data_IF_160108215092
#
_entry.id   IF_160108215092
#
_cell.length_a   1.000
_cell.length_b   1.000
_cell.length_c   1.000
_cell.angle_alpha   90.00
_cell.angle_beta   90.00
_cell.angle_gamma   90.00
#
_symmetry.space_group_name_H-M   'P 1'
#
loop_
_entity.id
_entity.type
_entity.pdbx_description
1 polymer ?
#
# COMPACT_ATOMS: atom_id res chain seq x y z
N UNK A 1 -10.76 19.41 -9.48
CA UNK A 1 -11.67 18.91 -7.93
C UNK A 1 -10.52 19.43 -7.16
N UNK A 2 -10.50 20.45 -6.08
CA UNK A 2 -10.10 20.37 -5.03
C UNK A 2 -9.37 19.65 -4.05
N UNK A 3 -8.35 18.91 -4.00
CA UNK A 3 -7.73 17.50 -3.79
C UNK A 3 -6.74 18.58 -2.27
N UNK A 4 -6.99 17.89 -1.49
CA UNK A 4 -5.79 17.77 -0.15
C UNK A 4 -5.25 16.08 -0.19
N UNK A 5 -4.17 16.27 0.10
CA UNK A 5 -3.40 14.74 0.40
C UNK A 5 -2.23 15.01 1.21
N UNK A 6 -3.08 14.20 2.39
CA UNK A 6 -2.00 14.09 3.45
C UNK A 6 -1.20 13.15 3.72
N UNK A 7 0.04 13.05 3.73
CA UNK A 7 1.03 12.21 3.41
C UNK A 7 2.10 12.26 2.09
N UNK A 8 2.57 13.47 1.84
CA UNK A 8 3.36 13.61 0.55
C UNK A 8 4.71 12.74 0.89
N UNK A 9 4.73 11.18 1.44
CA UNK A 9 5.80 9.96 0.57
C UNK A 9 5.54 9.69 -0.58
N UNK A 10 6.79 8.62 -0.92
CA UNK A 10 6.45 8.00 -2.25
C UNK A 10 4.98 8.20 -3.03
N UNK A 11 3.90 7.59 -2.70
CA UNK A 11 2.75 7.70 -3.15
C UNK A 11 2.13 9.01 -3.26
N UNK A 12 1.97 10.07 -2.06
CA UNK A 12 1.12 11.07 -2.10
C UNK A 12 2.10 11.81 -3.12
N UNK A 13 3.23 12.07 -3.11
CA UNK A 13 3.80 12.66 -4.10
C UNK A 13 3.94 12.45 -5.18
N UNK A 14 3.72 11.73 -5.52
CA UNK A 14 3.55 10.40 -7.46
C UNK A 14 2.10 11.01 -7.78
N UNK A 15 1.30 10.67 -6.23
CA UNK A 15 -0.47 10.85 -7.25
C UNK A 15 -0.43 12.04 -7.02
N UNK A 16 -0.17 13.01 -6.43
CA UNK A 16 -0.52 14.65 -6.60
C UNK A 16 0.33 15.32 -7.51
N UNK A 17 1.18 15.14 -7.81
CA UNK A 17 1.80 15.80 -9.01
C UNK A 17 1.71 15.73 -9.98
N UNK A 18 1.17 14.32 -10.44
CA UNK A 18 0.59 14.06 -11.45
C UNK A 18 -1.05 14.12 -11.80
N UNK A 19 -1.60 14.78 -10.41
CA UNK A 19 -3.00 14.81 -10.34
C UNK A 19 -2.83 16.79 -10.49
N UNK A 20 -1.89 17.65 -10.06
CA UNK A 20 -1.64 18.44 -10.43
C UNK A 20 -1.07 18.53 -12.05
N UNK A 21 -0.15 18.09 -12.50
CA UNK A 21 -0.04 17.92 -13.53
C UNK A 21 -1.24 17.89 -15.04
N UNK A 22 -2.39 17.03 -14.41
CA UNK A 22 -3.58 17.42 -14.70
C UNK A 22 -4.84 17.75 -14.93
N UNK A 23 -3.95 19.12 -14.10
CA UNK A 23 -5.06 20.46 -14.12
C UNK A 23 -5.97 19.98 -12.98
N UNK A 24 -5.61 19.05 -11.64
CA UNK A 24 -6.31 19.59 -10.71
C UNK A 24 -5.92 20.45 -9.52
N UNK A 25 -6.77 21.16 -8.59
CA UNK A 25 -6.11 21.86 -7.49
C UNK A 25 -5.91 20.77 -6.20
N UNK A 26 -4.43 20.47 -6.28
CA UNK A 26 -3.74 19.86 -5.46
C UNK A 26 -2.92 20.85 -4.31
N UNK A 27 -3.34 19.94 -2.80
CA UNK A 27 -2.70 20.64 -2.15
C UNK A 27 -1.86 19.50 -1.38
N UNK A 28 -0.59 19.27 -1.35
CA UNK A 28 0.17 18.36 -0.30
C UNK A 28 0.53 18.98 1.04
N UNK A 29 -0.09 17.75 1.71
CA UNK A 29 0.72 18.14 3.39
C UNK A 29 1.21 17.33 4.13
N UNK A 30 2.00 18.14 4.37
CA UNK A 30 3.11 16.98 4.94
C UNK A 30 3.86 17.89 6.51
N UNK A 31 4.15 16.18 7.16
CA UNK A 31 5.10 16.95 8.09
C UNK A 31 6.96 16.84 7.99
N UNK A 32 7.53 16.66 6.96
CA UNK A 32 8.59 16.89 6.57
C UNK A 32 9.00 18.19 5.97
N UNK A 33 9.37 19.00 6.61
CA UNK A 33 9.65 20.46 6.61
C UNK A 33 10.89 20.70 5.00
N UNK A 34 11.75 19.91 5.03
CA UNK A 34 12.97 20.31 3.81
C UNK A 34 11.86 19.48 2.46
N UNK A 35 10.86 18.78 2.52
CA UNK A 35 10.18 18.40 0.94
C UNK A 35 9.02 19.09 1.02
N UNK A 36 8.68 19.90 1.79
CA UNK A 36 7.36 20.37 1.82
C UNK A 36 8.34 21.86 1.13
N UNK A 37 9.05 22.33 1.67
CA UNK A 37 9.93 24.13 1.44
C UNK A 37 10.53 23.79 -0.29
N UNK A 38 10.96 22.66 -0.38
CA UNK A 38 11.22 22.49 -1.91
C UNK A 38 10.67 22.43 -3.02
N UNK A 39 9.47 21.89 -2.49
CA UNK A 39 8.37 21.86 -3.62
C UNK A 39 8.02 23.39 -3.65
N UNK A 40 7.58 24.01 -2.77
CA UNK A 40 6.85 25.32 -2.71
C UNK A 40 7.86 26.34 -3.96
N UNK A 41 9.54 25.38 -3.42
CA UNK A 41 10.82 26.25 -3.78
C UNK A 41 10.69 26.11 -5.39
N UNK A 42 11.08 24.88 -5.87
CA UNK A 42 11.29 24.28 -7.15
C UNK A 42 10.23 23.84 -8.25
N UNK A 43 9.36 22.81 -7.51
CA UNK A 43 8.61 22.12 -7.28
C UNK A 43 7.96 20.69 -7.08
N UNK A 44 8.05 19.96 -7.57
CA UNK A 44 7.95 18.33 -7.48
C UNK A 44 8.60 17.84 -8.32
N UNK A 45 9.71 17.23 -8.59
CA UNK A 45 10.20 16.17 -9.50
C UNK A 45 9.32 14.83 -9.67
N UNK A 46 9.11 14.38 -10.52
CA UNK A 46 8.89 12.99 -10.41
C UNK A 46 9.68 12.10 -11.65
N UNK A 47 10.72 11.07 -10.89
CA UNK A 47 11.53 10.75 -12.17
C UNK A 47 10.45 9.05 -11.96
N UNK A 48 10.65 8.53 -13.81
CA UNK A 48 10.43 7.26 -13.79
C UNK A 48 11.68 6.66 -14.76
N UNK A 49 11.38 5.37 -15.24
CA UNK A 49 12.57 4.63 -15.65
C UNK A 49 12.61 5.69 -17.42
N UNK A 50 11.60 5.92 -17.70
CA UNK A 50 11.55 6.52 -19.19
C UNK A 50 11.37 7.90 -19.49
N UNK A 51 11.07 8.85 -18.07
CA UNK A 51 10.62 9.92 -18.37
C UNK A 51 10.74 10.61 -17.07
N UNK A 52 10.94 11.93 -16.56
CA UNK A 52 10.80 12.86 -15.86
C UNK A 52 10.17 14.10 -15.87
N UNK A 53 9.12 14.19 -14.67
CA UNK A 53 7.96 15.76 -15.07
C UNK A 53 8.06 16.19 -14.04
N UNK A 54 8.54 17.80 -14.16
CA UNK A 54 8.34 18.62 -12.61
C UNK A 54 6.87 18.92 -12.61
N UNK A 55 6.49 18.81 -11.55
CA UNK A 55 4.81 19.00 -11.33
C UNK A 55 4.93 20.28 -10.39
N UNK A 56 4.17 21.20 -10.11
CA UNK A 56 3.66 22.42 -9.19
C UNK A 56 2.48 22.11 -8.56
N UNK A 57 2.62 21.17 -7.76
CA UNK A 57 1.48 21.07 -6.82
C UNK A 57 1.20 22.17 -5.67
N UNK A 58 0.37 22.75 -4.82
CA UNK A 58 0.47 23.25 -3.73
C UNK A 58 1.07 22.58 -2.65
N UNK A 59 1.56 23.17 -1.88
CA UNK A 59 2.43 21.92 -0.97
C UNK A 59 2.41 22.99 0.57
N UNK A 60 1.95 22.48 1.71
CA UNK A 60 2.06 22.88 2.85
C UNK A 60 2.39 22.21 4.07
N UNK A 61 3.56 23.04 5.03
CA UNK A 61 3.29 21.86 6.23
C UNK A 61 2.07 21.68 6.82
N UNK A 62 2.04 20.81 7.78
CA UNK A 62 1.06 20.41 8.45
C UNK A 62 0.49 21.86 9.99
N UNK A 63 1.65 22.87 10.08
CA UNK A 63 0.78 24.35 10.86
C UNK A 63 0.17 24.86 9.91
N UNK A 64 0.58 24.49 9.00
CA UNK A 64 -0.48 25.82 7.83
C UNK A 64 -1.74 25.47 7.29
N UNK A 65 -1.95 24.12 7.66
CA UNK A 65 -3.50 23.86 7.52
C UNK A 65 -4.55 24.84 8.38
N UNK A 66 -3.96 25.18 9.04
CA UNK A 66 -5.11 26.62 9.53
C UNK A 66 -5.51 27.45 8.79
N UNK A 67 -4.35 27.69 7.85
CA UNK A 67 -4.32 29.30 6.60
C UNK A 67 -5.14 28.35 5.70
N UNK A 68 -5.80 27.45 5.60
CA UNK A 68 -7.13 26.56 4.41
C UNK A 68 -8.19 27.31 4.75
N UNK A 69 -8.41 28.61 3.84
CA UNK A 69 -9.97 29.26 3.97
C UNK A 69 -11.10 28.33 3.48
N UNK A 70 -11.06 27.92 2.54
CA UNK A 70 -12.07 27.00 1.28
C UNK A 70 -11.85 25.11 1.56
N UNK A 71 -12.38 24.29 2.17
CA UNK A 71 -12.35 23.05 2.24
C UNK A 71 -11.87 22.24 0.78
N UNK A 72 -11.52 21.05 0.97
CA UNK A 72 -11.13 20.41 0.13
C UNK A 72 -12.54 19.40 -0.45
N UNK A 73 -12.64 19.15 -1.83
CA UNK A 73 -13.84 17.92 -2.03
C UNK A 73 -13.48 16.83 -1.65
N UNK A 74 -12.26 16.16 -1.90
CA UNK A 74 -11.48 15.43 -1.66
C UNK A 74 -10.12 15.32 -1.01
N UNK A 75 -10.02 14.41 0.52
CA UNK A 75 -8.76 13.94 1.11
C UNK A 75 -8.30 12.63 0.77
N UNK A 76 -6.67 12.67 -0.04
CA UNK A 76 -6.50 11.48 0.03
C UNK A 76 -5.46 10.95 1.15
N UNK A 77 -5.75 9.92 1.78
CA UNK A 77 -4.71 9.50 3.02
C UNK A 77 -3.82 8.94 2.43
N UNK A 78 -2.70 8.89 2.32
CA UNK A 78 -1.69 8.72 2.23
C UNK A 78 0.20 8.40 3.24
N UNK A 79 -0.63 8.77 4.26
CA UNK A 79 0.45 8.13 5.14
C UNK A 79 0.69 6.44 5.51
N UNK A 80 1.29 6.66 6.59
CA UNK A 80 1.66 4.62 6.91
C UNK A 80 0.34 4.80 7.94
N UNK A 81 0.28 3.87 7.56
CA UNK A 81 -1.15 3.07 8.25
C UNK A 81 -1.00 2.95 9.51
N UNK A 82 0.23 3.47 10.25
CA UNK A 82 0.04 3.68 11.71
C UNK A 82 -0.59 5.15 11.98
N UNK A 83 -0.60 6.15 11.39
CA UNK A 83 -0.92 7.39 10.84
C UNK A 83 -2.63 7.83 10.39
N UNK A 84 -3.11 6.43 10.41
CA UNK A 84 -4.34 6.34 9.22
C UNK A 84 -5.48 7.47 10.02
N UNK A 85 -5.62 7.14 11.38
CA UNK A 85 -6.74 7.40 12.15
C UNK A 85 -6.14 8.85 12.62
N UNK A 86 -4.96 9.24 13.00
CA UNK A 86 -4.27 10.47 13.09
C UNK A 86 -4.58 11.49 11.71
N UNK A 87 -4.11 11.53 10.71
CA UNK A 87 -4.51 12.10 9.55
C UNK A 87 -5.71 12.45 9.17
N UNK A 88 -6.47 11.58 8.96
CA UNK A 88 -8.08 11.36 8.89
C UNK A 88 -8.49 12.58 9.91
N UNK A 89 -8.19 11.90 10.85
CA UNK A 89 -8.64 13.46 12.26
C UNK A 89 -8.27 14.71 11.83
N UNK A 90 -7.33 14.81 12.01
CA UNK A 90 -6.61 16.28 11.35
C UNK A 90 -7.46 17.12 9.96
N UNK A 91 -7.60 16.11 9.06
CA UNK A 91 -8.28 16.95 7.64
C UNK A 91 -9.64 16.99 8.00
N UNK A 92 -10.55 16.59 8.80
CA UNK A 92 -12.02 16.61 9.31
C UNK A 92 -12.42 18.20 9.01
N UNK A 93 -11.43 19.00 9.80
CA UNK A 93 -12.16 20.42 9.35
C UNK A 93 -12.25 21.05 8.31
N UNK A 94 -10.93 20.36 7.54
CA UNK A 94 -10.64 20.73 5.95
C UNK A 94 -11.13 20.16 5.10
N UNK A 95 -11.82 19.30 4.72
CA UNK A 95 -12.84 18.95 4.14
C UNK A 95 -14.24 18.95 4.42
N UNK A 96 -15.19 19.04 3.00
CA UNK A 96 -16.59 19.73 3.03
C UNK A 96 -17.10 18.96 3.62
N UNK A 97 -17.86 19.30 4.68
CA UNK A 97 -18.47 18.18 5.82
C UNK A 97 -19.77 17.91 4.85
N UNK A 98 -20.17 18.48 4.05
CA UNK A 98 -21.85 17.59 3.58
C UNK A 98 -21.50 16.80 2.07
N UNK A 99 -20.71 17.14 1.36
CA UNK A 99 -20.07 16.11 -0.07
C UNK A 99 -18.62 15.74 0.02
N UNK A 100 -17.89 16.05 0.41
CA UNK A 100 -16.25 15.81 0.86
C UNK A 100 -15.90 14.55 1.38
N UNK A 101 -15.07 14.03 0.63
CA UNK A 101 -15.06 12.54 0.75
C UNK A 101 -13.41 12.41 0.85
N UNK A 102 -13.70 10.90 1.99
CA UNK A 102 -12.08 10.51 2.20
C UNK A 102 -11.99 9.39 1.47
N UNK A 103 -10.19 8.99 0.96
CA UNK A 103 -9.91 8.07 -0.10
C UNK A 103 -8.85 7.73 0.20
N UNK A 104 -9.01 6.08 0.94
CA UNK A 104 -7.98 5.23 1.09
C UNK A 104 -6.72 5.59 -0.02
N UNK A 105 -5.93 5.70 -0.04
CA UNK A 105 -4.48 5.55 -0.77
C UNK A 105 -3.29 5.02 0.00
N UNK A 106 -3.52 4.02 0.88
CA UNK A 106 -2.59 3.07 1.83
C UNK A 106 -2.66 2.16 1.39
N UNK A 107 -0.88 1.14 1.44
CA UNK A 107 -0.72 -0.13 1.45
C UNK A 107 -1.87 -1.09 2.91
N UNK A 108 -2.00 -1.93 2.78
CA UNK A 108 -3.06 -2.92 3.70
C UNK A 108 -4.40 -2.80 3.56
N UNK A 109 -4.86 -2.64 4.89
CA UNK A 109 -6.63 -2.51 4.46
C UNK A 109 -6.62 -1.65 6.03
N UNK A 110 -6.79 0.07 5.29
CA UNK A 110 -7.35 1.18 6.25
C UNK A 110 -8.60 1.36 6.40
N UNK A 111 -9.31 0.97 5.64
CA UNK A 111 -10.63 1.47 5.51
C UNK A 111 -11.47 1.30 6.57
N UNK A 112 -11.30 0.95 7.25
CA UNK A 112 -12.44 0.45 8.67
C UNK A 112 -11.88 1.66 9.51
N UNK A 113 -10.53 1.98 9.46
CA UNK A 113 -9.93 2.99 10.42
C UNK A 113 -10.02 4.01 10.20
N UNK A 114 -9.93 4.75 8.77
CA UNK A 114 -10.56 5.80 8.11
C UNK A 114 -11.96 5.97 8.40
N UNK A 115 -12.75 4.79 7.85
CA UNK A 115 -14.23 5.36 7.93
C UNK A 115 -14.71 5.48 9.67
N UNK A 116 -14.06 4.68 10.49
CA UNK A 116 -14.58 5.28 12.19
C UNK A 116 -13.84 6.98 12.75
N UNK A 117 -13.15 7.28 11.87
CA UNK A 117 -13.02 8.70 12.00
C UNK A 117 -13.63 9.41 10.98
N UNK A 118 -13.89 9.24 10.21
CA UNK A 118 -14.30 10.35 8.54
C UNK A 118 -16.29 9.90 8.76
N UNK A 119 -16.28 8.80 9.27
CA UNK A 119 -17.79 8.12 8.68
C UNK A 119 -17.74 7.32 7.40
N UNK A 120 -18.41 6.22 7.40
CA UNK A 120 -18.64 5.62 6.21
C UNK A 120 -19.07 6.14 4.72
N UNK A 121 -20.24 6.76 5.29
CA UNK A 121 -20.48 7.59 4.40
C UNK A 121 -19.83 8.96 3.41
N UNK A 122 -18.87 9.26 3.87
CA UNK A 122 -17.70 9.98 3.33
C UNK A 122 -16.46 9.26 3.24
N UNK A 123 -16.43 8.03 3.19
CA UNK A 123 -15.07 6.77 3.12
C UNK A 123 -15.17 6.51 1.32
N UNK A 124 -14.06 6.18 0.97
CA UNK A 124 -14.10 5.21 -0.41
C UNK A 124 -12.50 4.24 0.02
N UNK A 125 -12.49 3.39 -0.16
CA UNK A 125 -11.21 2.36 -1.10
C UNK A 125 -10.48 3.35 -2.22
N UNK A 126 -9.52 2.54 -2.59
CA UNK A 126 -8.82 3.29 -3.49
C UNK A 126 -7.54 1.96 -3.30
N UNK A 127 -7.78 0.70 -4.14
CA UNK A 127 -6.67 -0.03 -4.51
C UNK A 127 -5.55 0.54 -5.63
N UNK A 128 -4.37 0.53 -4.98
CA UNK A 128 -3.33 1.36 -5.75
C UNK A 128 -1.90 0.17 -6.48
N UNK A 129 -1.71 0.13 -7.69
CA UNK A 129 -0.46 -0.61 -7.89
C UNK A 129 0.27 -0.06 -8.63
N UNK A 130 1.34 0.63 -7.72
CA UNK A 130 2.31 1.42 -7.94
C UNK A 130 3.44 0.86 -6.94
N UNK A 131 4.54 1.33 -8.04
CA UNK A 131 6.19 1.16 -6.92
C UNK A 131 6.96 2.68 -7.14
N UNK A 132 7.03 2.94 -5.79
CA UNK A 132 7.63 4.66 -5.57
C UNK A 132 8.53 5.06 -4.59
N UNK A 133 9.01 5.72 -4.60
CA UNK A 133 10.16 6.22 -3.58
C UNK A 133 9.56 7.60 -3.28
N UNK A 134 10.41 8.27 -2.44
CA UNK A 134 10.83 9.14 -2.27
C UNK A 134 11.65 9.33 -0.70
N UNK A 135 12.83 9.68 -1.21
CA UNK A 135 14.18 9.65 -0.35
C UNK A 135 15.07 11.15 -0.57
N UNK A 136 14.61 12.02 -1.21
CA UNK A 136 15.32 13.31 -1.34
C UNK A 136 14.00 14.21 -1.43
N UNK A 137 14.35 15.71 -0.76
CA UNK A 137 13.31 16.62 -0.63
C UNK A 137 12.86 16.72 -2.17
N UNK A 138 11.46 17.10 -2.72
CA UNK A 138 11.19 17.53 -3.88
C UNK A 138 11.04 16.87 -5.07
N UNK A 139 11.22 15.42 -4.70
CA UNK A 139 12.39 14.19 -5.46
C UNK A 139 11.44 13.25 -5.54
N UNK A 140 10.17 12.58 -6.03
CA UNK A 140 9.70 11.36 -6.13
C UNK A 140 10.10 10.46 -7.05
N UNK A 141 9.61 8.81 -6.98
CA UNK A 141 10.76 8.58 -7.58
C UNK A 141 9.75 7.12 -8.13
N UNK A 142 9.16 6.71 -9.57
CA UNK A 142 8.42 5.31 -9.97
C UNK A 142 8.99 4.30 -10.41
N UNK A 143 9.15 3.22 -9.80
CA UNK A 143 10.14 1.92 -9.78
C UNK A 143 9.18 0.95 -10.59
N UNK A 144 7.58 1.27 -10.79
CA UNK A 144 7.32 0.08 -11.47
C UNK A 144 7.04 0.10 -12.99
N UNK A 145 7.22 -1.30 -13.51
CA UNK A 145 7.44 -1.35 -14.66
C UNK A 145 6.56 -1.74 -15.98
N UNK A 146 5.38 -1.42 -14.89
CA UNK A 146 3.94 -1.59 -15.39
C UNK A 146 3.09 -0.41 -15.29
N UNK A 147 1.91 -0.51 -16.41
CA UNK A 147 0.98 0.98 -16.14
C UNK A 147 0.36 0.92 -15.00
N UNK A 148 0.40 2.13 -14.38
CA UNK A 148 -0.05 2.49 -13.26
C UNK A 148 -1.79 2.34 -13.47
N UNK A 149 -1.92 1.67 -12.22
CA UNK A 149 -3.74 1.01 -12.25
C UNK A 149 -4.84 1.25 -11.11
N UNK A 150 -5.66 1.71 -10.70
CA UNK A 150 -6.48 2.13 -9.53
C UNK A 150 -8.08 1.46 -9.82
N UNK A 151 -8.30 1.22 -8.64
CA UNK A 151 -9.56 0.59 -8.64
C UNK A 151 -10.35 1.24 -7.38
N UNK A 152 -10.95 2.15 -7.49
CA UNK A 152 -12.35 2.63 -6.65
C UNK A 152 -13.27 1.78 -6.27
N UNK A 153 -13.31 2.03 -4.81
CA UNK A 153 -14.71 1.12 -4.37
C UNK A 153 -15.77 2.01 -3.18
N UNK A 154 -16.75 1.63 -3.26
CA UNK A 154 -17.43 2.17 -1.72
C UNK A 154 -17.15 0.63 -0.95
N UNK A 155 -17.26 0.75 0.38
CA UNK A 155 -17.25 -0.09 1.23
C UNK A 155 -18.51 -1.32 0.95
N UNK A 156 -19.27 -1.06 1.02
CA UNK A 156 -20.44 -2.03 0.76
C UNK A 156 -20.74 -2.33 -1.54
N UNK A 157 -19.79 -2.16 -1.93
CA UNK A 157 -19.80 -2.50 -3.05
C UNK A 157 -20.62 -1.98 -3.91
N UNK A 158 -21.70 -0.76 -3.78
CA UNK A 158 -22.43 0.19 -4.68
C UNK A 158 -21.29 1.01 -5.49
N UNK A 159 -22.09 1.16 -7.11
CA UNK A 159 -21.51 2.25 -7.99
C UNK A 159 -22.14 3.38 -7.34
N UNK A 160 -21.62 4.09 -7.00
CA UNK A 160 -21.64 5.71 -6.73
C UNK A 160 -21.45 6.96 -7.10
N UNK A 161 -22.20 8.01 -7.82
CA UNK A 161 -21.80 8.99 -8.41
C UNK A 161 -20.36 9.77 -7.76
N UNK A 162 -20.07 9.23 -6.61
CA UNK A 162 -18.87 9.73 -5.73
C UNK A 162 -17.59 9.25 -6.09
N UNK A 163 -17.92 7.75 -6.48
CA UNK A 163 -16.90 6.80 -6.53
C UNK A 163 -16.46 7.20 -7.99
N UNK A 164 -17.31 7.02 -9.51
CA UNK A 164 -17.32 7.53 -10.60
C UNK A 164 -16.12 8.88 -10.20
N UNK A 165 -16.43 9.98 -9.86
CA UNK A 165 -15.78 11.40 -9.65
C UNK A 165 -14.60 11.09 -8.96
N UNK A 166 -14.21 10.15 -7.96
CA UNK A 166 -13.15 10.14 -7.69
C UNK A 166 -12.49 8.92 -9.10
N UNK A 167 -12.68 7.77 -9.99
CA UNK A 167 -12.21 7.47 -10.49
C UNK A 167 -11.73 8.51 -11.86
N UNK A 168 -12.55 8.80 -12.27
CA UNK A 168 -12.75 9.97 -13.31
C UNK A 168 -11.27 10.97 -13.04
N UNK A 169 -11.23 11.39 -11.97
CA UNK A 169 -10.09 12.58 -11.26
C UNK A 169 -8.79 11.75 -11.79
N UNK A 170 -8.63 10.44 -11.43
CA UNK A 170 -7.81 9.57 -11.08
C UNK A 170 -7.74 8.94 -12.86
N UNK A 171 -7.79 9.20 -13.66
CA UNK A 171 -7.58 8.84 -14.91
C UNK A 171 -6.52 9.51 -15.73
N UNK A 172 -6.03 10.92 -15.80
CA UNK A 172 -5.45 11.75 -15.68
C UNK A 172 -3.72 11.01 -15.37
N UNK A 173 -3.85 10.56 -14.09
CA UNK A 173 -2.42 9.40 -14.42
C UNK A 173 -2.64 8.33 -14.69
N UNK A 174 -3.72 7.48 -14.81
CA UNK A 174 -3.94 6.12 -15.07
C UNK A 174 -5.57 5.46 -15.48
N UNK A 175 -5.52 4.74 -16.04
CA UNK A 175 -6.76 3.54 -15.72
C UNK A 175 -7.20 3.22 -14.73
N UNK A 176 -8.15 3.80 -14.46
CA UNK A 176 -9.14 3.62 -13.19
C UNK A 176 -10.80 3.21 -13.46
N UNK A 177 -11.13 1.85 -12.33
CA UNK A 177 -12.31 1.65 -12.67
C UNK A 177 -12.86 1.79 -11.24
N UNK A 178 -13.87 1.82 -10.91
CA UNK A 178 -15.07 1.55 -10.29
C UNK A 178 -15.35 0.39 -10.00
N UNK A 179 -15.00 0.04 -9.03
CA UNK A 179 -15.19 -1.61 -8.64
C UNK A 179 -16.30 -1.83 -7.38
N UNK A 180 -17.22 -3.28 -7.88
CA UNK A 180 -17.99 -3.95 -6.67
C UNK A 180 -17.21 -4.50 -6.17
N UNK A 181 -16.21 -4.75 -5.87
CA UNK A 181 -15.46 -5.97 -5.03
C UNK A 181 -14.26 -5.02 -4.33
N UNK A 182 -14.64 -4.46 -3.77
CA UNK A 182 -13.10 -3.56 -3.11
C UNK A 182 -12.51 -4.13 -2.26
N UNK A 183 -12.90 -5.27 -0.91
CA UNK A 183 -12.59 -5.74 -0.08
C UNK A 183 -11.63 -7.13 -1.04
N UNK A 184 -12.57 -8.11 -2.15
CA UNK A 184 -11.75 -9.08 -2.46
C UNK A 184 -10.03 -8.53 -2.98
N UNK A 185 -10.09 -7.29 -3.49
CA UNK A 185 -9.15 -6.25 -4.37
C UNK A 185 -8.27 -6.28 -3.18
N UNK A 186 -8.43 -5.83 -2.24
CA UNK A 186 -7.67 -5.13 -1.21
C UNK A 186 -6.86 -6.47 -0.63
N UNK A 187 -8.01 -7.46 -0.62
CA UNK A 187 -7.25 -8.95 0.40
C UNK A 187 -6.38 -9.41 -0.42
N UNK A 188 -6.87 -9.27 -1.68
CA UNK A 188 -5.93 -10.02 -3.12
C UNK A 188 -4.38 -9.34 -3.01
N UNK A 189 -4.30 -7.61 -2.98
CA UNK A 189 -3.12 -6.95 -2.43
C UNK A 189 -2.03 -7.09 -1.02
N UNK A 190 -2.87 -7.50 -0.46
CA UNK A 190 -2.57 -8.17 0.78
C UNK A 190 -1.84 -9.07 0.86
N UNK A 191 -2.59 -10.11 0.57
CA UNK A 191 -1.58 -11.39 0.24
C UNK A 191 -0.37 -10.85 -0.93
N UNK A 192 -0.05 -10.32 -1.71
CA UNK A 192 0.93 -10.21 -2.86
C UNK A 192 1.94 -9.22 -1.48
N UNK A 193 1.44 -8.51 -0.58
CA UNK A 193 2.49 -7.66 0.41
C UNK A 193 2.79 -8.58 1.54
N UNK A 194 2.04 -9.65 2.02
CA UNK A 194 2.71 -10.10 3.22
C UNK A 194 3.46 -11.44 2.59
N UNK A 195 4.07 -12.10 0.76
CA UNK A 195 4.62 -12.74 0.53
C UNK A 195 6.20 -11.65 0.32
N UNK A 196 5.68 -10.88 0.20
CA UNK A 196 6.87 -9.99 -0.49
C UNK A 196 7.77 -9.15 0.51
N UNK A 197 6.60 -8.24 1.21
CA UNK A 197 7.54 -6.83 1.49
C UNK A 197 8.12 -7.13 3.34
N UNK A 198 7.70 -8.12 3.87
CA UNK A 198 8.52 -8.37 5.51
C UNK A 198 9.66 -9.10 4.91
N UNK A 199 9.26 -10.23 3.90
CA UNK A 199 10.91 -11.09 3.61
C UNK A 199 11.79 -10.15 3.48
N UNK A 200 11.43 -8.96 1.90
CA UNK A 200 12.48 -8.42 1.29
C UNK A 200 13.22 -7.28 2.47
N UNK A 201 12.19 -6.77 3.90
CA UNK A 201 12.81 -5.53 4.39
C UNK A 201 13.57 -6.66 5.35
N UNK A 202 13.38 -7.75 6.04
CA UNK A 202 14.13 -8.56 6.57
C UNK A 202 15.65 -8.88 6.24
N UNK A 203 15.72 -9.29 4.95
CA UNK A 203 17.21 -9.97 4.27
C UNK A 203 17.60 -8.95 3.90
N UNK A 204 16.90 -7.78 3.21
CA UNK A 204 17.73 -6.64 2.32
C UNK A 204 17.44 -7.33 0.93
N UNK A 205 17.17 -8.59 0.34
CA UNK A 205 16.32 -9.09 -1.07
C UNK A 205 15.51 -8.42 -1.31
N UNK A 206 15.54 -8.66 -3.05
CA UNK A 206 14.87 -7.98 -3.98
C UNK A 206 13.65 -8.55 -4.39
N UNK A 207 12.51 -7.81 -4.78
CA UNK A 207 11.31 -9.37 -4.76
C UNK A 207 11.20 -10.31 -5.91
N UNK A 208 12.46 -9.87 -6.48
CA UNK A 208 12.55 -11.20 -7.50
C UNK A 208 13.34 -12.55 -6.71
N UNK A 209 14.37 -11.98 -5.81
CA UNK A 209 15.03 -12.90 -4.99
C UNK A 209 14.19 -13.29 -3.85
N UNK A 210 12.97 -13.09 -3.52
CA UNK A 210 12.36 -13.76 -2.27
C UNK A 210 11.53 -14.71 -3.05
N UNK A 211 11.47 -14.49 -4.51
CA UNK A 211 11.02 -15.92 -5.54
C UNK A 211 11.43 -16.83 -6.13
N UNK A 212 13.06 -16.29 -6.20
CA UNK A 212 13.63 -17.55 -6.95
C UNK A 212 14.77 -17.91 -5.65
N UNK A 213 14.82 -17.99 -4.40
CA UNK A 213 15.37 -18.53 -3.56
C UNK A 213 13.99 -19.58 -2.83
N UNK A 214 14.68 -20.68 -3.07
CA UNK A 214 13.41 -22.30 -2.71
C UNK A 214 13.07 -21.70 -0.96
N UNK A 215 13.75 -21.66 -0.41
CA UNK A 215 13.38 -21.41 1.00
C UNK A 215 12.34 -20.78 1.13
N UNK A 216 13.16 -19.49 0.98
CA UNK A 216 12.43 -17.69 0.67
C UNK A 216 11.13 -18.23 -0.07
N UNK A 217 11.08 -18.72 -1.20
CA UNK A 217 9.93 -18.59 -1.67
C UNK A 217 8.78 -19.85 -0.96
N UNK A 218 9.40 -20.85 -0.26
CA UNK A 218 7.92 -21.60 0.10
C UNK A 218 7.95 -20.39 1.72
N UNK A 219 8.58 -20.12 2.17
CA UNK A 219 8.17 -19.37 3.09
C UNK A 219 6.76 -18.31 2.74
N UNK A 220 7.26 -17.88 1.56
CA UNK A 220 6.28 -16.72 1.24
C UNK A 220 5.26 -17.00 0.61
N UNK A 221 5.08 -18.71 -0.02
CA UNK A 221 3.51 -19.59 0.03
C UNK A 221 3.09 -19.54 1.23
N UNK A 222 3.64 -20.30 2.04
CA UNK A 222 2.53 -20.20 3.72
C UNK A 222 2.60 -18.80 3.99
N UNK A 223 2.72 -17.67 4.08
CA UNK A 223 2.67 -16.31 4.38
C UNK A 223 1.08 -16.29 3.35
N UNK A 224 0.92 -16.56 2.10
CA UNK A 224 -0.09 -16.26 1.15
C UNK A 224 -0.93 -17.30 1.64
N UNK A 225 -0.91 -18.23 1.54
CA UNK A 225 -1.96 -19.28 1.99
C UNK A 225 -2.68 -19.16 3.54
N UNK A 226 -2.27 -18.46 4.43
CA UNK A 226 -2.71 -18.13 5.57
C UNK A 226 -3.65 -16.66 5.27
N UNK A 227 -3.02 -15.83 4.47
CA UNK A 227 -3.70 -14.52 4.36
C UNK A 227 -5.26 -15.22 3.43
N UNK A 228 -4.70 -16.24 2.26
CA UNK A 228 -6.18 -16.73 1.57
C UNK A 228 -7.03 -17.33 2.33
N UNK A 229 -6.53 -18.23 3.27
CA UNK A 229 -7.67 -18.82 4.33
C UNK A 229 -8.37 -17.73 5.24
N UNK A 230 -7.77 -16.80 5.67
CA UNK A 230 -8.48 -15.80 6.53
C UNK A 230 -9.26 -15.15 5.41
N UNK A 231 -8.80 -14.51 4.92
CA UNK A 231 -9.82 -13.78 3.44
C UNK A 231 -11.17 -14.60 3.53
N UNK A 232 -10.81 -15.18 2.54
CA UNK A 232 -12.26 -16.48 2.15
C UNK A 232 -12.94 -16.73 3.20
N UNK A 233 -12.43 -17.01 4.79
CA UNK A 233 -13.27 -16.93 5.24
C UNK A 233 -14.23 -15.83 5.97
N UNK A 234 -13.07 -14.80 5.54
CA UNK A 234 -14.14 -13.38 6.00
C UNK A 234 -15.88 -13.62 4.84
N UNK A 235 -15.19 -14.07 3.76
CA UNK A 235 -16.47 -14.42 2.82
C UNK A 235 -15.45 -13.90 1.67
N UNK A 236 -14.75 -12.61 1.62
CA UNK A 236 -13.92 -12.18 0.13
C UNK A 236 -13.60 -13.27 -0.99
N UNK A 237 -13.84 -13.12 -1.90
CA UNK A 237 -13.19 -13.35 -3.38
C UNK A 237 -12.12 -12.76 -3.77
N UNK A 238 -10.91 -13.51 -3.67
CA UNK A 238 -9.25 -13.10 -3.68
C UNK A 238 -9.38 -13.76 -5.35
N UNK A 239 -8.55 -12.57 -5.95
CA UNK A 239 -8.21 -12.37 -7.24
C UNK A 239 -6.57 -13.26 -7.23
N UNK A 240 -6.45 -13.72 -8.86
CA UNK A 240 -5.18 -14.68 -8.63
C UNK A 240 -3.88 -14.25 -8.57
N UNK A 241 -3.29 -14.44 -8.12
CA UNK A 241 -1.43 -13.74 -8.29
C UNK A 241 -0.95 -14.56 -9.02
N UNK A 242 -0.16 -13.64 -9.73
CA UNK A 242 0.82 -14.03 -10.93
C UNK A 242 -0.11 -15.61 -11.72
N UNK A 243 -1.03 -15.10 -12.16
CA UNK A 243 -2.11 -16.04 -13.14
C UNK A 243 -2.36 -17.78 -11.77
N UNK A 244 -1.83 -17.57 -10.53
CA UNK A 244 -2.20 -18.35 -9.18
C UNK A 244 -3.62 -18.48 -8.82
N UNK A 245 -4.30 -19.02 -8.71
CA UNK A 245 -5.58 -18.82 -7.49
C UNK A 245 -5.26 -19.02 -6.29
N UNK A 246 -5.64 -18.80 -5.37
CA UNK A 246 -5.26 -18.09 -4.01
C UNK A 246 -5.63 -19.93 -2.91
N UNK A 247 -6.52 -20.54 -4.16
CA UNK A 247 -7.06 -21.96 -3.29
C UNK A 247 -5.60 -22.99 -4.13
N UNK A 248 -5.10 -22.24 -4.97
CA UNK A 248 -4.04 -23.13 -5.64
C UNK A 248 -2.62 -22.77 -4.39
N UNK A 249 -2.06 -22.17 -3.89
CA UNK A 249 -1.38 -21.48 -3.09
C UNK A 249 -1.89 -22.09 -1.30
N UNK A 250 -2.98 -22.21 -1.17
CA UNK A 250 -3.07 -22.80 0.14
C UNK A 250 -2.87 -24.33 -0.09
N UNK A 251 -3.33 -24.92 -1.51
CA UNK A 251 -2.66 -26.47 -1.44
C UNK A 251 -1.63 -26.51 -1.79
N UNK A 252 -0.38 -25.82 -2.11
CA UNK A 252 0.63 -25.71 -2.39
C UNK A 252 1.71 -25.13 -0.68
N UNK A 253 1.07 -25.17 0.24
CA UNK A 253 1.10 -24.95 1.64
C UNK A 253 1.31 -26.11 1.93
N UNK A 254 0.31 -26.79 1.63
CA UNK A 254 0.31 -28.74 1.94
C UNK A 254 0.90 -29.17 1.41
N UNK A 255 1.84 -29.12 0.85
CA UNK A 255 2.72 -29.81 -0.41
C UNK A 255 1.84 -30.08 -1.56
N UNK A 256 0.37 -29.83 -1.59
CA UNK A 256 -0.17 -29.99 -3.12
C UNK A 256 -0.10 -29.24 -3.99
N UNK A 257 0.67 -29.74 -5.15
CA UNK A 257 0.68 -28.63 -6.36
C UNK A 257 1.70 -27.48 -6.47
N UNK A 258 2.60 -28.07 -5.14
CA UNK A 258 3.51 -27.33 -4.87
C UNK A 258 4.44 -26.63 -5.95
N UNK A 259 4.80 -27.73 -6.91
CA UNK A 259 6.13 -27.32 -8.11
C UNK A 259 5.31 -26.73 -9.17
N UNK A 260 4.04 -26.82 -9.67
CA UNK A 260 3.37 -25.34 -10.33
C UNK A 260 3.11 -24.05 -9.82
N UNK A 261 3.15 -24.16 -8.45
CA UNK A 261 3.02 -22.77 -7.79
C UNK A 261 4.22 -22.05 -8.18
N UNK A 262 5.34 -22.86 -7.56
CA UNK A 262 6.90 -22.49 -7.53
C UNK A 262 7.39 -22.11 -9.20
N UNK A 263 7.08 -22.80 -9.92
CA UNK A 263 7.25 -22.43 -11.68
C UNK A 263 6.25 -21.15 -11.60
N UNK A 264 5.31 -20.76 -11.44
CA UNK A 264 4.42 -19.55 -11.95
C UNK A 264 4.94 -18.16 -11.19
N UNK A 265 5.62 -18.56 -9.81
CA UNK A 265 5.95 -17.57 -8.74
C UNK A 265 7.95 -17.31 -9.77
N UNK A 266 8.88 -18.33 -9.67
CA UNK A 266 9.90 -17.90 -10.68
C UNK A 266 9.28 -17.15 -12.27
N UNK A 267 8.82 -17.72 -13.02
CA UNK A 267 8.06 -16.98 -14.76
C UNK A 267 7.84 -15.74 -13.78
N UNK A 268 7.21 -15.22 -12.67
CA UNK A 268 6.62 -14.02 -12.11
C UNK A 268 8.35 -12.95 -11.71
N UNK A 269 8.74 -14.04 -11.87
CA UNK A 269 10.42 -13.33 -10.76
C UNK A 269 11.19 -12.58 -11.81
N UNK A 270 11.08 -13.21 -13.27
CA UNK A 270 11.65 -12.79 -14.55
C UNK A 270 10.98 -11.18 -15.06
N UNK A 271 9.94 -10.75 -14.99
CA UNK A 271 9.59 -9.99 -15.07
C UNK A 271 9.12 -8.44 -14.16
N UNK A 272 9.67 -8.78 -12.94
CA UNK A 272 9.37 -8.13 -12.04
C UNK A 272 10.89 -6.98 -11.90
N UNK A 273 10.30 -5.97 -11.51
CA UNK A 273 11.07 -4.33 -11.36
C UNK A 273 11.75 -5.03 -10.08
N UNK A 274 13.61 -4.23 -10.18
CA UNK A 274 14.28 -4.03 -9.15
C UNK A 274 14.13 -3.07 -8.05
N UNK A 275 12.93 -2.99 -7.61
CA UNK A 275 12.41 -1.93 -6.85
C UNK A 275 12.08 -2.57 -5.25
N UNK A 276 12.44 -1.40 -4.31
CA UNK A 276 12.98 -2.38 -2.74
C UNK A 276 11.05 -1.97 -2.48
N UNK A 277 10.78 -3.28 -2.26
CA UNK A 277 9.51 -3.21 -1.18
C UNK A 277 9.18 -2.17 -0.23
N UNK A 278 7.82 -1.80 0.23
CA UNK A 278 7.93 -0.80 1.10
C UNK A 278 8.51 -0.93 2.26
N UNK A 279 8.55 -2.03 3.00
CA UNK A 279 8.62 -2.34 4.58
C UNK A 279 10.43 -2.39 4.08
N UNK A 280 10.94 -2.51 3.00
CA UNK A 280 12.77 -2.72 2.86
C UNK A 280 12.76 -1.30 2.68
N UNK A 281 12.21 -0.32 2.26
CA UNK A 281 12.23 1.26 2.13
C UNK A 281 12.51 2.05 3.55
N UNK A 282 11.19 1.50 4.50
CA UNK A 282 10.91 2.03 6.08
C UNK A 282 12.87 1.41 6.51
N UNK A 283 12.65 0.42 6.74
CA UNK A 283 14.18 -0.16 6.91
C UNK A 283 15.26 0.26 6.42
N UNK A 284 15.22 0.51 5.79
CA UNK A 284 17.12 2.31 4.97
C UNK A 284 16.58 3.09 5.61
N UNK A 285 15.28 3.30 5.60
CA UNK A 285 14.93 5.01 6.30
C UNK A 285 14.90 5.05 7.99
N UNK A 286 15.42 3.93 8.73
CA UNK A 286 15.25 3.72 10.16
C UNK A 286 14.11 3.80 10.44
N UNK A 287 13.15 3.68 10.38
CA UNK A 287 11.84 4.71 10.80
C UNK A 287 10.74 2.93 10.77
N UNK A 288 10.03 3.09 11.84
CA UNK A 288 8.92 2.40 12.18
C UNK A 288 8.59 1.91 10.27
N UNK A 289 7.78 0.27 11.19
CA UNK A 289 7.53 -0.12 9.88
C UNK A 289 6.33 -0.44 9.90
N UNK A 290 5.48 -0.89 8.70
CA UNK A 290 3.53 -1.10 8.86
C UNK A 290 3.56 -2.17 9.13
N UNK A 291 4.70 -3.63 9.32
CA UNK A 291 4.27 -5.02 9.73
C UNK A 291 2.95 -5.24 10.60
N UNK A 292 2.82 -4.78 11.47
CA UNK A 292 1.65 -4.42 12.06
C UNK A 292 0.11 -4.21 11.14
N UNK A 293 -0.02 -3.87 10.28
CA UNK A 293 -0.99 -3.32 9.37
C UNK A 293 -0.92 -4.14 8.45
N UNK A 294 0.25 -5.04 7.74
CA UNK A 294 -0.11 -6.00 6.89
C UNK A 294 0.16 -6.87 7.26
N UNK A 295 0.96 -7.87 7.90
CA UNK A 295 0.98 -9.51 8.25
C UNK A 295 0.58 -9.38 9.78
N UNK A 296 0.12 -8.05 10.38
CA UNK A 296 -0.13 -8.15 11.69
C UNK A 296 -1.97 -8.10 11.80
N UNK A 297 -2.15 -7.71 10.74
CA UNK A 297 -3.85 -7.43 10.46
C UNK A 297 -4.23 -8.74 9.82
N UNK A 298 -3.11 -9.73 9.49
CA UNK A 298 -4.02 -11.21 9.00
C UNK A 298 -3.48 -11.91 10.47
N UNK A 299 -2.75 -11.81 11.46
CA UNK A 299 -2.79 -11.98 12.57
C UNK A 299 -4.37 -12.15 13.24
N UNK A 300 -4.56 -11.05 13.59
CA UNK A 300 -5.65 -10.21 14.20
C UNK A 300 -6.62 -10.71 13.30
N UNK A 301 -6.81 -10.94 12.41
CA UNK A 301 -8.04 -11.57 11.84
C UNK A 301 -8.20 -12.74 11.95
N UNK A 302 -7.28 -13.17 12.03
CA UNK A 302 -6.97 -14.96 11.89
C UNK A 302 -7.64 -15.61 13.49
N UNK A 303 -6.83 -14.49 14.26
CA UNK A 303 -7.06 -14.95 15.83
C UNK A 303 -8.85 -14.59 16.20
N UNK A 304 -9.73 -13.22 15.43
CA UNK A 304 -10.69 -13.64 15.65
C UNK A 304 -11.87 -14.64 14.88
N UNK A 305 -11.17 -15.22 14.37
CA UNK A 305 -11.88 -16.42 12.95
C UNK A 305 -11.72 -17.54 13.59
N UNK A 306 -10.62 -17.72 14.66
CA UNK A 306 -10.08 -19.30 15.42
C UNK A 306 -9.36 -19.83 13.89
N UNK A 307 -8.77 -19.12 13.31
CA UNK A 307 -7.58 -19.66 11.81
C UNK A 307 -6.72 -19.51 12.53
N UNK A 308 -5.24 -20.65 12.39
CA UNK A 308 -4.28 -20.00 12.77
C UNK A 308 -3.46 -19.69 11.54
N UNK A 309 -2.64 -18.43 11.61
CA UNK A 309 -1.31 -18.09 11.33
C UNK A 309 0.06 -17.58 11.66
N UNK A 310 0.49 -19.11 12.14
CA UNK A 310 2.07 -19.10 12.68
C UNK A 310 2.91 -18.52 11.58
N UNK A 311 3.11 -18.60 10.16
CA UNK A 311 3.98 -17.33 9.78
C UNK A 311 3.75 -16.06 9.65
N UNK A 312 2.52 -15.58 9.57
CA UNK A 312 2.33 -14.43 9.89
C UNK A 312 2.88 -14.01 11.69
N UNK A 313 2.21 -14.41 12.20
CA UNK A 313 2.31 -14.38 13.69
C UNK A 313 3.73 -14.06 13.93
N UNK A 314 4.63 -14.88 13.28
CA UNK A 314 6.17 -15.14 13.59
C UNK A 314 6.71 -14.14 12.57
N UNK A 315 6.56 -13.83 11.57
CA UNK A 315 7.02 -12.54 10.92
C UNK A 315 7.22 -11.26 11.31
N UNK A 316 5.52 -11.12 11.92
CA UNK A 316 5.49 -9.76 13.00
C UNK A 316 6.37 -9.81 14.15
N UNK A 317 6.66 -10.95 15.01
CA UNK A 317 7.17 -11.09 15.69
C UNK A 317 8.69 -10.88 16.17
N UNK A 318 9.42 -11.11 14.50
CA UNK A 318 10.76 -10.96 14.21
C UNK A 318 10.90 -9.63 14.10
N UNK A 319 10.20 -9.12 13.29
CA UNK A 319 10.35 -7.32 12.99
C UNK A 319 10.15 -6.84 14.48
N UNK A 320 9.58 -7.24 15.28
CA UNK A 320 9.06 -6.26 16.49
C UNK A 320 10.25 -6.67 17.22
N UNK A 321 11.02 -7.23 17.60
CA UNK A 321 11.95 -7.91 18.20
C UNK A 321 13.58 -7.31 17.69
N UNK A 322 13.78 -7.00 16.60
CA UNK A 322 14.80 -6.47 16.04
C UNK A 322 13.99 -4.75 16.26
N UNK A 323 13.51 -4.23 16.61
CA UNK A 323 12.92 -2.70 16.63
C UNK A 323 12.87 -2.00 15.56
N UNK A 324 13.28 -0.72 15.54
CA UNK A 324 13.41 0.46 14.96
C UNK A 324 14.95 0.75 14.46
N UNK A 325 14.98 0.68 13.02
CA UNK A 325 16.47 0.78 12.79
C UNK A 325 17.56 -0.27 12.51
N UNK A 326 16.83 -1.57 12.91
CA UNK A 326 17.59 -2.82 12.04
C UNK A 326 18.37 -2.87 10.78
N UNK A 327 19.47 -3.14 10.80
CA UNK A 327 19.74 -3.75 9.31
C UNK A 327 19.37 -5.12 8.78
N UNK A 328 18.86 -4.94 7.78
CA UNK A 328 18.67 -6.28 7.27
C UNK A 328 19.66 -7.01 6.76
N UNK A 329 19.16 -8.39 7.06
CA UNK A 329 20.36 -9.42 7.40
C UNK A 329 19.54 -11.09 6.71
N UNK A 330 19.90 -11.88 6.03
CA UNK A 330 19.27 -12.48 5.51
C UNK A 330 19.03 -14.05 6.45
N UNK A 331 20.04 -13.54 7.70
CA UNK A 331 19.97 -14.87 8.86
C UNK A 331 18.41 -14.42 9.76
N UNK A 332 17.65 -13.04 9.66
CA UNK A 332 16.68 -13.05 10.55
C UNK A 332 15.52 -13.82 9.31
N UNK A 333 15.57 -14.61 8.44
CA UNK A 333 14.79 -15.63 8.00
C UNK A 333 14.73 -16.85 8.37
N UNK A 334 15.89 -17.19 9.06
CA UNK A 334 15.92 -18.69 9.55
C UNK A 334 15.04 -19.19 10.24
N UNK A 335 14.23 -18.28 11.21
CA UNK A 335 13.39 -18.89 12.50
C UNK A 335 11.98 -19.36 11.48
N UNK A 336 11.58 -18.78 10.23
CA UNK A 336 10.40 -18.77 8.95
C UNK A 336 11.07 -19.94 8.34
N UNK A 337 12.22 -20.30 8.25
CA UNK A 337 12.75 -21.47 7.25
C UNK A 337 12.62 -22.51 8.09
N UNK A 338 12.91 -22.81 8.93
CA UNK A 338 12.75 -23.61 10.28
C UNK A 338 11.46 -24.10 10.42
N UNK A 339 10.21 -23.35 9.75
CA UNK A 339 8.83 -23.54 9.89
C UNK A 339 8.59 -24.07 9.03
N UNK A 340 9.28 -24.22 8.01
CA UNK A 340 8.74 -25.20 6.73
C UNK A 340 8.47 -26.31 7.07
N UNK A 341 7.59 -27.07 6.71
CA UNK A 341 7.19 -28.82 6.38
C UNK A 341 8.17 -29.58 5.80
#
# INVERSE_FOLDING_TARGET
MRIGIVGAGGVGSVVGGLLSHGGHDVTLVDQWPEHVDKIKQDGLLIESRDQSVLTRPNAIHICELAQIADPFEAAFVAVKSYDTTWATALMLNYVDPENGVFVDFQNGINDERMAAVAGAHRSLGCVIIIGVGCYEPGKAIRTDAYPLGFKVGEHDGSDTPRARRIAQTLNCIAPTEVTSDLWGNRWSKLMVNCMANALAGLSGYGTAEVRTIPNIRRVAIQLGAEVARVALALGHELHPISGVSPIKIIDAAEGRNLEEVETAMLKAASGGGKGIPSLGQDVRKKRRTEIEYLNGHVSEKGRTLGIPTPFNDRIVQIVKELGIGFESNPSHLKPLEEMLP
#
